data_IF_803019874228
#
_entry.id   IF_803019874228
#
_cell.length_a   1.000
_cell.length_b   1.000
_cell.length_c   1.000
_cell.angle_alpha   90.00
_cell.angle_beta   90.00
_cell.angle_gamma   90.00
#
_symmetry.space_group_name_H-M   'P 1'
#
loop_
_entity.id
_entity.type
_entity.pdbx_description
1 polymer ?
#
# COMPACT_ATOMS: atom_id res chain seq x y z
N UNK A 1 17.84 -19.83 6.50
CA UNK A 1 17.81 -19.61 6.84
C UNK A 1 17.41 -18.83 6.28
N UNK A 2 18.12 -19.05 6.13
CA UNK A 2 17.56 -18.01 5.23
C UNK A 2 16.29 -18.31 4.62
N UNK A 3 16.29 -18.90 5.00
CA UNK A 3 15.57 -18.53 4.51
C UNK A 3 14.52 -17.53 4.62
N UNK A 4 14.89 -16.54 5.40
CA UNK A 4 14.02 -15.43 5.32
C UNK A 4 14.56 -14.48 4.27
N UNK A 5 14.09 -14.30 3.12
CA UNK A 5 14.03 -13.20 2.71
C UNK A 5 13.80 -11.94 3.29
N UNK A 6 14.42 -11.24 3.68
CA UNK A 6 14.06 -9.66 3.87
C UNK A 6 13.14 -9.03 2.95
N UNK A 7 12.05 -7.96 3.35
CA UNK A 7 11.38 -7.38 2.29
C UNK A 7 12.27 -6.38 2.07
N UNK A 8 12.74 -6.16 1.29
CA UNK A 8 14.24 -4.81 0.37
C UNK A 8 13.65 -3.45 0.64
N UNK A 9 12.18 -3.66 0.65
CA UNK A 9 11.56 -2.15 0.18
C UNK A 9 10.68 -1.78 1.66
N UNK A 10 11.46 -1.82 2.98
CA UNK A 10 10.67 -1.51 4.20
C UNK A 10 11.02 -0.32 4.51
N UNK A 11 12.54 0.46 3.50
CA UNK A 11 12.77 1.75 3.57
C UNK A 11 11.94 2.34 2.82
N UNK A 12 11.25 2.49 2.60
CA UNK A 12 9.74 2.97 1.71
C UNK A 12 9.02 3.58 2.79
N UNK A 13 8.86 3.28 4.08
CA UNK A 13 8.40 3.69 5.13
C UNK A 13 8.89 4.61 6.14
N UNK A 14 10.14 4.84 6.00
CA UNK A 14 11.17 5.55 7.18
C UNK A 14 10.54 6.46 6.99
N UNK A 15 10.16 7.50 6.46
CA UNK A 15 9.96 8.77 6.40
C UNK A 15 8.33 8.57 7.56
N UNK A 16 7.32 7.96 7.59
CA UNK A 16 5.89 7.85 8.39
C UNK A 16 5.99 6.70 9.25
N UNK A 17 7.49 6.36 9.66
CA UNK A 17 7.39 5.23 10.44
C UNK A 17 7.00 5.83 12.34
N UNK A 18 7.32 7.02 12.22
CA UNK A 18 7.31 7.98 13.33
C UNK A 18 6.08 8.42 13.66
N UNK A 19 5.21 8.53 12.41
CA UNK A 19 3.56 9.55 12.45
C UNK A 19 2.82 8.42 13.68
N UNK A 20 1.98 9.26 14.67
CA UNK A 20 1.39 8.71 15.51
C UNK A 20 0.50 7.48 15.02
N UNK A 21 -0.21 7.67 13.95
CA UNK A 21 -1.21 6.55 13.53
C UNK A 21 -0.81 5.56 12.95
N UNK A 22 1.11 5.32 12.66
CA UNK A 22 1.81 4.70 11.63
C UNK A 22 1.77 2.99 12.32
N UNK A 23 1.08 2.11 11.73
CA UNK A 23 1.31 0.77 11.97
C UNK A 23 1.86 -0.21 10.57
N UNK A 24 2.49 -1.14 11.10
CA UNK A 24 3.15 -1.76 10.18
C UNK A 24 2.48 -3.53 10.47
N UNK A 25 2.27 -3.90 9.53
CA UNK A 25 1.94 -5.59 9.60
C UNK A 25 2.03 -6.23 8.49
N UNK A 26 2.44 -7.60 8.43
CA UNK A 26 2.62 -8.37 7.28
C UNK A 26 1.03 -8.45 6.74
N UNK A 27 1.02 -8.98 5.54
CA UNK A 27 -0.26 -8.94 5.07
C UNK A 27 0.31 -9.76 3.51
N UNK A 28 -0.09 -11.22 3.74
CA UNK A 28 0.16 -12.12 2.59
C UNK A 28 1.60 -11.57 1.67
N UNK A 29 2.63 -11.99 2.63
CA UNK A 29 3.73 -11.70 2.23
C UNK A 29 4.66 -10.37 1.81
N UNK A 30 3.59 -9.51 1.89
CA UNK A 30 3.67 -8.24 1.99
C UNK A 30 3.93 -7.44 3.52
N UNK A 31 4.58 -6.29 3.39
CA UNK A 31 4.57 -5.03 4.61
C UNK A 31 3.80 -4.49 4.17
N UNK A 32 2.66 -4.29 4.85
CA UNK A 32 1.25 -3.04 5.04
C UNK A 32 1.70 -2.15 5.90
N UNK A 33 1.46 -1.02 5.38
CA UNK A 33 1.23 0.52 6.13
C UNK A 33 -0.05 0.97 6.69
N UNK A 34 -0.58 0.65 8.02
CA UNK A 34 -1.88 1.43 7.99
C UNK A 34 -1.42 2.28 8.76
N UNK A 35 -2.95 3.54 8.34
CA UNK A 35 -2.08 4.99 9.26
C UNK A 35 -3.73 5.08 9.45
N UNK A 36 -3.98 5.71 10.88
CA UNK A 36 -5.18 5.48 11.56
C UNK A 36 -6.16 4.15 11.54
N UNK A 37 -6.17 3.00 11.55
CA UNK A 37 -6.57 2.10 10.86
C UNK A 37 -7.01 1.64 9.98
N UNK A 38 -6.48 2.67 8.77
CA UNK A 38 -6.98 2.53 7.34
C UNK A 38 -5.56 1.99 6.63
N UNK A 39 -5.85 0.83 5.91
CA UNK A 39 -4.67 0.41 5.32
C UNK A 39 -4.39 1.50 3.70
N UNK A 40 -3.00 1.56 4.01
CA UNK A 40 -2.92 2.44 3.14
C UNK A 40 -1.86 2.18 1.78
N UNK A 41 -0.90 1.68 1.94
CA UNK A 41 0.53 1.02 1.27
C UNK A 41 0.48 -0.46 1.51
N UNK A 42 1.59 -1.22 0.62
CA UNK A 42 1.78 -1.96 1.01
C UNK A 42 3.42 -2.59 0.12
N UNK A 43 4.20 -3.00 0.47
CA UNK A 43 5.18 -3.08 -0.11
C UNK A 43 6.06 -4.65 -0.30
N UNK A 44 6.07 -5.45 -1.49
CA UNK A 44 6.56 -6.42 -1.17
C UNK A 44 8.04 -6.84 -2.54
N UNK A 45 8.73 -7.38 -2.25
CA UNK A 45 9.64 -7.49 -3.31
C UNK A 45 9.67 -8.74 -4.02
N UNK A 46 8.92 -9.65 -4.01
CA UNK A 46 8.22 -11.14 -4.85
C UNK A 46 8.78 -10.53 -6.40
N UNK A 47 8.00 -11.61 -6.97
CA UNK A 47 8.44 -11.77 -8.77
C UNK A 47 7.57 -10.53 -9.15
N UNK A 48 7.52 -9.99 -10.09
CA UNK A 48 6.88 -9.38 -11.20
C UNK A 48 5.23 -10.06 -11.42
N UNK A 49 4.33 -9.31 -10.93
CA UNK A 49 4.03 -7.92 -10.67
C UNK A 49 3.67 -7.95 -8.96
N UNK A 50 4.29 -8.54 -8.19
CA UNK A 50 4.39 -8.79 -7.01
C UNK A 50 5.71 -8.07 -6.05
N UNK A 51 6.45 -7.09 -6.77
CA UNK A 51 7.71 -6.48 -6.53
C UNK A 51 7.61 -5.27 -6.79
N UNK A 52 7.38 -4.20 -5.22
CA UNK A 52 6.93 -2.73 -5.48
C UNK A 52 5.94 -2.34 -4.32
N UNK A 53 5.50 -1.40 -4.88
CA UNK A 53 4.18 -0.52 -4.41
C UNK A 53 2.86 -0.99 -4.54
N UNK A 54 2.28 -0.95 -3.85
CA UNK A 54 0.56 -0.78 -3.82
C UNK A 54 0.54 0.31 -3.03
N UNK A 55 -0.71 1.07 -3.73
CA UNK A 55 -1.56 1.83 -3.16
C UNK A 55 -3.17 1.41 -3.03
N UNK A 56 -3.43 1.49 -1.98
CA UNK A 56 -4.55 0.82 -1.63
C UNK A 56 -5.52 1.75 -1.49
N UNK A 57 -6.21 1.89 -2.60
CA UNK A 57 -7.69 2.64 -2.88
C UNK A 57 -8.21 2.03 -3.28
N UNK A 58 -9.49 2.76 -3.90
CA UNK A 58 -10.49 2.34 -4.84
C UNK A 58 -10.43 2.89 -6.32
N UNK A 59 -11.36 2.28 -7.26
CA UNK A 59 -11.73 2.54 -8.74
C UNK A 59 -11.54 4.07 -8.46
N UNK A 60 -12.65 4.53 -8.32
CA UNK A 60 -13.21 5.66 -8.49
C UNK A 60 -12.17 6.88 -7.76
N UNK A 61 -11.45 6.66 -7.54
CA UNK A 61 -9.81 7.33 -7.00
C UNK A 61 -9.09 7.38 -7.81
N UNK A 62 -9.01 6.66 -8.70
CA UNK A 62 -8.08 6.09 -9.96
C UNK A 62 -7.39 7.19 -10.61
N UNK A 63 -8.84 7.72 -11.06
CA UNK A 63 -8.29 9.15 -12.13
C UNK A 63 -7.35 9.56 -11.57
N UNK A 64 -7.71 10.62 -10.29
CA UNK A 64 -7.17 11.36 -9.72
C UNK A 64 -5.92 11.27 -9.63
N UNK A 65 -5.76 9.79 -8.42
CA UNK A 65 -4.17 9.46 -8.06
C UNK A 65 -3.24 9.09 -9.47
N UNK A 66 -3.87 8.87 -10.52
CA UNK A 66 -3.39 8.76 -12.00
C UNK A 66 -2.81 10.02 -12.74
N UNK A 67 -3.61 11.29 -12.08
CA UNK A 67 -3.91 12.57 -12.75
C UNK A 67 -1.72 12.87 -12.16
N UNK A 68 -2.14 12.67 -10.75
CA UNK A 68 -0.73 13.33 -10.27
C UNK A 68 -0.17 12.18 -10.18
N UNK A 69 -0.36 11.11 -10.53
CA UNK A 69 1.08 10.07 -10.76
C UNK A 69 0.79 8.95 -11.82
N UNK A 70 1.61 9.67 -13.02
CA UNK A 70 1.03 8.89 -14.34
C UNK A 70 1.57 7.14 -14.71
N UNK A 71 3.10 7.08 -13.88
CA UNK A 71 3.25 6.03 -13.55
C UNK A 71 2.49 4.63 -12.67
N UNK A 72 1.42 5.54 -12.12
CA UNK A 72 0.58 4.26 -11.63
C UNK A 72 -0.16 3.63 -12.36
N UNK A 73 -0.72 2.56 -11.95
CA UNK A 73 -1.49 1.49 -13.07
C UNK A 73 -1.89 0.49 -12.10
N UNK A 74 -3.60 0.51 -12.39
CA UNK A 74 -3.93 -0.93 -11.59
C UNK A 74 -3.04 -2.36 -11.62
N UNK A 75 -2.99 -2.55 -10.68
CA UNK A 75 -2.51 -3.82 -10.80
C UNK A 75 -3.22 -4.90 -11.71
N UNK A 76 -2.65 -5.63 -12.18
CA UNK A 76 -2.66 -6.76 -13.15
C UNK A 76 -4.23 -7.61 -12.38
N UNK A 77 -3.54 -7.97 -10.85
CA UNK A 77 -4.77 -9.09 -10.15
C UNK A 77 -5.49 -8.22 -9.35
N UNK A 78 -4.49 -7.18 -8.24
CA UNK A 78 -5.73 -6.63 -7.42
C UNK A 78 -6.28 -5.19 -8.46
N UNK A 79 -7.06 -5.19 -9.25
CA UNK A 79 -7.37 -3.83 -9.64
C UNK A 79 -7.84 -3.08 -9.76
N UNK A 80 -8.36 -2.88 -8.29
CA UNK A 80 -8.71 -1.68 -7.43
C UNK A 80 -7.31 -1.08 -6.77
N UNK A 81 -6.30 -1.62 -6.77
CA UNK A 81 -5.44 -0.83 -5.93
C UNK A 81 -4.22 -0.46 -7.13
N UNK A 82 -3.62 0.48 -6.74
CA UNK A 82 -2.32 0.94 -8.14
C UNK A 82 -1.36 0.47 -7.41
N UNK A 83 -0.40 0.34 -8.65
CA UNK A 83 1.23 -0.61 -8.63
C UNK A 83 1.87 0.21 -9.25
N UNK A 84 3.49 0.38 -8.66
CA UNK A 84 4.45 0.83 -9.05
C UNK A 84 5.08 -0.59 -9.07
N UNK A 85 5.93 -0.89 -10.02
CA UNK A 85 7.08 -1.72 -10.20
C UNK A 85 8.27 -0.86 -9.46
N UNK A 86 9.16 -1.96 -8.59
CA UNK A 86 9.80 -1.72 -7.29
C UNK A 86 11.21 -1.48 -9.00
N UNK A 87 11.03 -1.72 -10.26
CA UNK A 87 12.21 -1.95 -11.49
C UNK A 87 11.49 -0.46 -12.30
N UNK A 88 11.19 0.27 -12.01
CA UNK A 88 10.55 1.93 -12.69
C UNK A 88 11.93 2.93 -11.72
N UNK A 89 12.55 3.33 -13.08
CA UNK A 89 13.74 4.09 -12.76
C UNK A 89 13.43 4.74 -11.81
N UNK A 90 12.16 5.97 -11.74
CA UNK A 90 11.85 6.84 -10.75
C UNK A 90 11.76 6.23 -9.43
N UNK A 91 11.23 4.98 -9.02
CA UNK A 91 10.70 4.56 -7.91
C UNK A 91 10.97 4.61 -6.59
N UNK A 92 12.39 5.41 -6.45
CA UNK A 92 12.53 5.70 -5.45
C UNK A 92 11.79 7.44 -5.24
N UNK A 93 12.02 8.01 -5.58
CA UNK A 93 11.11 9.62 -5.71
C UNK A 93 9.47 9.31 -5.78
N UNK A 94 9.11 8.61 -6.84
CA UNK A 94 7.41 8.06 -6.75
C UNK A 94 7.57 7.55 -5.23
N UNK A 95 8.11 6.73 -4.84
CA UNK A 95 7.17 6.20 -3.45
C UNK A 95 7.58 6.88 -2.12
N UNK A 96 8.16 7.83 -2.19
CA UNK A 96 8.88 8.54 -1.60
C UNK A 96 7.08 9.99 -1.35
N UNK A 97 7.37 10.60 -2.68
CA UNK A 97 5.91 11.67 -3.21
C UNK A 97 4.73 10.61 -2.83
N UNK A 98 4.25 9.62 -2.85
CA UNK A 98 3.18 8.60 -2.56
C UNK A 98 3.08 8.50 -0.94
N UNK A 99 4.36 8.00 -0.21
CA UNK A 99 4.36 7.97 1.10
C UNK A 99 3.13 9.61 2.09
N UNK A 100 4.28 10.84 1.13
CA UNK A 100 3.94 11.85 1.19
C UNK A 100 2.34 12.44 1.68
N UNK A 101 1.58 12.01 0.60
CA UNK A 101 0.25 11.94 0.23
C UNK A 101 -0.33 11.00 1.59
N UNK A 102 -0.11 9.91 1.63
CA UNK A 102 -0.30 9.14 2.82
C UNK A 102 -0.27 10.09 4.26
N UNK A 103 0.82 10.55 4.39
CA UNK A 103 1.30 11.11 5.48
C UNK A 103 0.07 12.49 5.79
N UNK A 104 -0.42 13.30 4.96
CA UNK A 104 -1.20 14.25 4.67
C UNK A 104 -2.73 14.09 5.11
N UNK A 105 -2.47 12.60 5.22
CA UNK A 105 -4.50 11.72 5.62
C UNK A 105 -4.82 12.06 4.37
N UNK A 106 -4.51 12.00 2.72
CA UNK A 106 -5.30 12.36 1.76
C UNK A 106 -6.38 11.14 1.56
N UNK A 107 -7.61 11.88 0.84
CA UNK A 107 -8.30 10.56 1.32
C UNK A 107 -8.98 9.76 0.21
N UNK A 108 -7.57 10.29 -0.84
CA UNK A 108 -7.50 9.43 -2.12
C UNK A 108 -7.03 7.58 -1.95
N UNK A 109 -6.12 8.27 -0.79
CA UNK A 109 -5.46 6.65 -0.32
C UNK A 109 -6.21 6.32 1.15
N UNK A 110 -6.36 4.69 1.22
CA UNK A 110 -6.52 4.10 2.53
C UNK A 110 -8.06 3.44 2.14
N UNK A 111 -7.90 2.02 2.61
CA UNK A 111 -9.36 1.47 2.45
C UNK A 111 -9.43 1.11 3.64
N UNK A 112 -10.81 0.26 4.34
CA UNK A 112 -11.27 -0.38 5.44
C UNK A 112 -10.19 -1.68 5.40
N UNK A 113 -9.54 -2.39 6.09
CA UNK A 113 -8.76 -3.84 6.22
C UNK A 113 -10.08 -4.92 6.00
N UNK A 114 -9.95 -5.52 5.48
CA UNK A 114 -10.59 -6.90 5.51
C UNK A 114 -11.13 -7.47 6.07
N UNK A 115 -10.12 -7.40 7.26
CA UNK A 115 -10.58 -8.43 8.40
C UNK A 115 -11.67 -7.40 9.10
N UNK A 116 -11.73 -6.28 9.41
CA UNK A 116 -12.30 -5.69 9.76
C UNK A 116 -14.11 -5.71 9.09
N UNK A 117 -14.03 -5.76 8.26
CA UNK A 117 -15.15 -5.90 7.02
C UNK A 117 -15.88 -7.49 7.44
N UNK A 118 -14.98 -8.45 7.67
CA UNK A 118 -15.38 -9.72 8.28
C UNK A 118 -16.05 -9.60 9.30
N UNK A 119 -15.22 -9.31 10.70
CA UNK A 119 -15.70 -8.77 11.95
C UNK A 119 -17.03 -8.61 11.56
N UNK A 120 -17.24 -7.56 11.27
CA UNK A 120 -18.89 -6.59 11.19
C UNK A 120 -19.79 -7.75 10.33
N UNK A 121 -19.44 -8.38 9.20
CA UNK A 121 -20.01 -9.21 8.64
C UNK A 121 -20.73 -10.45 9.68
N UNK A 122 -19.78 -11.43 10.26
CA UNK A 122 -19.58 -11.88 11.94
C UNK A 122 -20.94 -11.91 12.40
N UNK A 123 -20.52 -10.36 13.11
CA UNK A 123 -21.70 -9.88 13.63
C UNK A 123 -23.03 -10.15 13.79
N UNK A 124 -23.43 -9.93 12.17
CA UNK A 124 -24.79 -9.66 11.50
C UNK A 124 -25.03 -11.27 12.24
N UNK A 125 -24.79 -12.15 12.25
CA UNK A 125 -25.13 -13.70 12.24
C UNK A 125 -25.84 -13.97 13.70
N UNK A 126 -25.12 -12.77 15.04
CA UNK A 126 -25.17 -13.29 16.07
C UNK A 126 -26.46 -12.96 16.60
#
# INVERSE_FOLDING_TARGET
MGSTVKNSLLWVFESIEDDPGFMRKRLFGFEAAYVDGLLCLSVGNGEEPWNGLLVCTSRDRHADLIREFPELAPHPVLGKWLYLSQTHEEFEALAGAVVEVVRRRDSRVGVEPAARKKSAKKNRFV
#
